data_IF_777328954501
#
_entry.id   IF_777328954501
#
_cell.length_a   1.000
_cell.length_b   1.000
_cell.length_c   1.000
_cell.angle_alpha   90.00
_cell.angle_beta   90.00
_cell.angle_gamma   90.00
#
_symmetry.space_group_name_H-M   'P 1'
#
loop_
_entity.id
_entity.type
_entity.pdbx_description
1 polymer ?
#
# COMPACT_ATOMS: atom_id res chain seq x y z
N UNK A 1 -29.63 -0.65 29.65
CA UNK A 1 -29.62 -1.77 28.82
C UNK A 1 -28.57 -0.94 27.84
N UNK A 2 -27.56 -1.17 28.53
CA UNK A 2 -26.26 -0.33 27.41
C UNK A 2 -25.79 -1.35 26.04
N UNK A 3 -26.14 -0.64 24.92
CA UNK A 3 -25.57 -1.84 23.69
C UNK A 3 -24.23 -1.39 23.87
N UNK A 4 -23.76 -2.51 24.23
CA UNK A 4 -21.96 -2.57 23.47
C UNK A 4 -22.25 -2.07 22.39
N UNK A 5 -21.74 -1.39 21.89
CA UNK A 5 -21.21 -1.10 20.16
C UNK A 5 -20.47 -2.45 19.97
N UNK A 6 -20.90 -3.17 19.16
CA UNK A 6 -20.27 -4.55 18.48
C UNK A 6 -18.92 -3.86 17.89
N UNK A 7 -17.71 -4.02 18.50
CA UNK A 7 -16.58 -2.97 17.69
C UNK A 7 -16.23 -3.50 16.23
N UNK A 8 -16.99 -3.09 15.61
CA UNK A 8 -17.06 -3.45 13.72
C UNK A 8 -15.20 -3.11 13.48
N UNK A 9 -14.91 -4.04 13.75
CA UNK A 9 -13.29 -4.48 13.53
C UNK A 9 -13.18 -4.54 11.99
N UNK A 10 -13.94 -4.58 10.66
CA UNK A 10 -13.91 -4.61 9.56
C UNK A 10 -14.47 -3.29 8.55
N UNK A 11 -14.67 -2.36 9.12
CA UNK A 11 -14.68 -1.16 8.56
C UNK A 11 -13.43 -0.39 9.35
N UNK A 12 -13.20 -0.72 10.46
CA UNK A 12 -11.57 -0.07 10.53
C UNK A 12 -10.14 -0.84 10.17
N UNK A 13 -10.32 -1.92 10.11
CA UNK A 13 -9.36 -2.80 9.08
C UNK A 13 -9.27 -2.15 7.76
N UNK A 14 -10.57 -1.82 6.82
CA UNK A 14 -10.70 -1.17 5.56
C UNK A 14 -9.91 -0.15 5.44
N UNK A 15 -10.41 1.00 6.11
CA UNK A 15 -10.05 1.96 6.65
C UNK A 15 -8.36 2.20 6.34
N UNK A 16 -7.72 1.28 7.73
CA UNK A 16 -6.48 1.01 7.53
C UNK A 16 -5.39 0.51 6.26
N UNK A 17 -6.24 -0.53 5.60
CA UNK A 17 -5.92 -1.15 4.32
C UNK A 17 -5.27 -0.15 3.41
N UNK A 18 -6.44 0.87 3.30
CA UNK A 18 -6.22 2.30 2.07
C UNK A 18 -4.73 3.07 3.07
N UNK A 19 -5.23 3.13 3.86
CA UNK A 19 -4.44 4.24 3.99
C UNK A 19 -2.83 3.53 4.28
N UNK A 20 -2.43 2.34 4.62
CA UNK A 20 -1.33 1.74 4.59
C UNK A 20 -0.73 1.56 3.42
N UNK A 21 -1.93 1.27 2.59
CA UNK A 21 -1.46 0.79 1.03
C UNK A 21 -1.20 1.92 0.88
N UNK A 22 -1.90 2.95 0.92
CA UNK A 22 -1.44 4.62 0.37
C UNK A 22 -0.06 4.79 0.88
N UNK A 23 0.01 5.02 1.79
CA UNK A 23 1.73 5.41 2.45
C UNK A 23 2.40 4.66 1.64
N UNK A 24 2.60 3.26 1.09
CA UNK A 24 3.29 2.19 1.19
C UNK A 24 3.48 2.71 -0.79
N UNK A 25 2.72 3.21 -1.24
CA UNK A 25 2.27 3.69 -2.94
C UNK A 25 3.57 4.55 -2.86
N UNK A 26 3.39 5.83 -1.71
CA UNK A 26 4.11 7.21 -1.50
C UNK A 26 5.48 6.54 -1.71
N UNK A 27 5.65 5.99 -0.35
CA UNK A 27 6.93 5.89 -0.23
C UNK A 27 7.82 4.76 -1.05
N UNK A 28 7.19 3.89 -1.80
CA UNK A 28 7.62 3.80 -3.24
C UNK A 28 8.10 4.35 -4.15
N UNK A 29 7.44 6.00 -4.38
CA UNK A 29 7.59 6.85 -5.21
C UNK A 29 8.46 7.60 -4.67
N UNK A 30 8.55 8.02 -3.66
CA UNK A 30 9.54 9.23 -2.94
C UNK A 30 10.61 8.44 -2.73
N UNK A 31 11.19 7.20 -2.54
CA UNK A 31 12.03 6.28 -2.96
C UNK A 31 12.77 6.56 -4.40
N UNK A 32 11.98 6.24 -5.17
CA UNK A 32 12.14 6.59 -6.49
C UNK A 32 12.74 7.61 -6.92
N UNK A 33 12.05 8.76 -6.44
CA UNK A 33 12.19 10.25 -7.22
C UNK A 33 13.97 10.77 -6.25
N UNK A 34 13.96 9.49 -5.35
CA UNK A 34 15.40 9.63 -4.41
C UNK A 34 16.79 9.82 -5.24
N UNK A 35 16.42 9.04 -6.40
CA UNK A 35 17.19 8.49 -7.55
C UNK A 35 17.94 7.23 -7.09
N UNK A 36 17.86 6.29 -6.31
CA UNK A 36 18.44 5.66 -5.73
C UNK A 36 19.78 5.00 -6.43
N UNK A 37 20.04 4.95 -7.19
CA UNK A 37 20.19 4.27 -8.61
C UNK A 37 21.90 5.17 -8.16
N UNK A 38 21.91 6.78 -8.01
CA UNK A 38 23.02 7.59 -8.05
C UNK A 38 23.89 6.89 -6.93
N UNK A 39 24.01 6.27 -6.26
CA UNK A 39 24.49 5.31 -5.10
C UNK A 39 24.91 3.86 -5.22
N UNK A 40 24.54 3.46 -6.64
CA UNK A 40 24.49 1.81 -6.72
C UNK A 40 26.06 1.77 -7.34
N UNK A 41 26.39 1.02 -6.76
CA UNK A 41 27.90 0.43 -6.74
C UNK A 41 28.43 -0.35 -7.92
N UNK A 42 27.46 -1.04 -8.54
CA UNK A 42 27.58 -2.07 -10.21
C UNK A 42 25.70 -2.01 -10.45
N UNK A 43 26.27 -2.46 -11.47
CA UNK A 43 24.55 -2.62 -12.13
C UNK A 43 23.56 -4.07 -11.72
N UNK A 44 24.01 -5.30 -11.05
CA UNK A 44 23.64 -5.96 -9.88
C UNK A 44 22.32 -5.17 -9.27
N UNK A 45 23.44 -4.36 -8.23
CA UNK A 45 22.93 -3.89 -7.26
C UNK A 45 21.63 -3.15 -7.81
N UNK A 46 21.65 -2.24 -8.59
CA UNK A 46 20.82 -1.14 -9.53
C UNK A 46 19.77 -2.04 -10.22
N UNK A 47 20.01 -3.15 -10.43
CA UNK A 47 18.82 -3.82 -10.86
C UNK A 47 17.88 -4.78 -9.62
N UNK A 48 18.21 -4.95 -8.53
CA UNK A 48 17.45 -5.88 -7.34
C UNK A 48 17.41 -4.54 -6.38
N UNK A 49 17.78 -2.76 -6.72
CA UNK A 49 17.12 -1.80 -5.91
C UNK A 49 16.34 -1.25 -6.62
N UNK A 50 15.51 -1.59 -8.12
CA UNK A 50 14.79 -1.16 -8.88
C UNK A 50 13.45 -2.20 -9.08
N UNK A 51 13.84 -3.28 -8.78
CA UNK A 51 12.67 -4.65 -8.56
C UNK A 51 11.77 -4.30 -7.03
N UNK A 52 12.82 -4.28 -5.58
CA UNK A 52 12.54 -3.64 -4.59
C UNK A 52 11.65 -2.22 -4.36
N UNK A 53 11.91 -1.47 -5.20
CA UNK A 53 11.20 -0.53 -5.82
C UNK A 53 9.53 -0.51 -6.22
N UNK A 54 10.15 -1.90 -7.38
CA UNK A 54 8.70 -2.04 -8.05
C UNK A 54 7.26 -2.62 -7.32
N UNK A 55 8.32 -4.05 -6.34
CA UNK A 55 7.71 -5.04 -5.24
C UNK A 55 6.72 -3.83 -4.29
N UNK A 56 7.74 -3.04 -4.00
CA UNK A 56 7.36 -1.87 -2.54
C UNK A 56 6.22 -1.05 -3.05
N UNK A 57 5.77 -1.12 -4.67
CA UNK A 57 4.49 -0.10 -4.91
C UNK A 57 4.02 -1.61 -5.27
N UNK A 58 3.64 -2.74 -6.01
CA UNK A 58 3.08 -3.15 -6.21
C UNK A 58 2.16 -4.02 -4.60
N UNK A 59 3.01 -3.93 -3.74
CA UNK A 59 2.20 -4.47 -2.09
C UNK A 59 1.34 -3.48 -1.61
N UNK A 60 1.68 -2.00 -2.14
CA UNK A 60 0.79 -0.91 -1.54
C UNK A 60 -0.49 -1.08 -2.32
N UNK A 61 -0.32 -1.03 -3.72
CA UNK A 61 -1.67 -1.40 -5.03
C UNK A 61 -2.29 -2.56 -4.33
N UNK A 62 -1.91 -3.77 -3.70
CA UNK A 62 -2.40 -5.22 -3.64
C UNK A 62 -3.01 -4.68 -2.09
N UNK A 63 -2.74 -4.27 -1.08
CA UNK A 63 -3.27 -3.79 0.06
C UNK A 63 -4.47 -3.17 -0.35
N UNK A 64 -4.42 -1.77 -0.98
CA UNK A 64 -5.68 -0.90 -1.61
C UNK A 64 -6.51 -1.95 -2.36
N UNK A 65 -6.17 -2.69 -3.30
CA UNK A 65 -7.05 -3.64 -4.24
C UNK A 65 -7.99 -4.69 -2.92
N UNK A 66 -7.00 -5.71 -2.45
CA UNK A 66 -8.02 -6.62 -1.70
C UNK A 66 -8.66 -5.85 0.16
N UNK A 67 -8.50 -4.87 -0.04
CA UNK A 67 -9.48 -3.95 0.85
C UNK A 67 -10.27 -3.38 0.62
N UNK A 68 -10.58 -2.88 -1.04
CA UNK A 68 -11.61 -2.24 -2.14
C UNK A 68 -12.54 -3.47 -2.32
N UNK A 69 -11.64 -4.53 -2.76
CA UNK A 69 -12.41 -5.83 -3.54
C UNK A 69 -13.29 -6.80 -2.30
N UNK A 70 -13.43 -6.10 -1.11
CA UNK A 70 -14.46 -6.37 -0.01
C UNK A 70 -15.13 -5.35 0.36
N UNK A 71 -15.07 -4.27 -0.13
CA UNK A 71 -16.38 -2.92 -0.27
C UNK A 71 -16.50 -2.80 -1.82
N UNK A 72 -17.13 -3.56 -2.63
CA UNK A 72 -17.85 -3.49 -3.60
C UNK A 72 -19.62 -2.15 -3.88
N UNK A 73 -19.73 -1.71 -2.61
CA UNK A 73 -20.81 -1.91 -2.21
C UNK A 73 -21.59 -0.42 -2.38
N UNK A 74 -20.97 1.17 -2.81
CA UNK A 74 -21.01 2.13 -2.27
C UNK A 74 -21.03 2.98 -3.66
N UNK A 75 -20.50 2.48 -4.78
CA UNK A 75 -20.65 3.23 -5.98
C UNK A 75 -21.41 2.91 -7.03
N UNK A 76 -22.61 1.88 -6.89
CA UNK A 76 -23.79 2.15 -7.94
C UNK A 76 -24.43 2.73 -6.94
N UNK A 77 -25.52 3.87 -7.87
CA UNK A 77 -27.09 4.01 -7.43
C UNK A 77 -27.97 2.91 -7.30
#
# INVERSE_FOLDING_TARGET
MSMDSPINFEDRLSVLGVLVGGFVIVVGFGTLLGAPWTTAVNTSVLLVQLLGIVATIAIGVVLVLVTYADDPGEILP
#
